data_IF_705119609703
#
_entry.id   IF_705119609703
#
_cell.length_a   1.000
_cell.length_b   1.000
_cell.length_c   1.000
_cell.angle_alpha   90.00
_cell.angle_beta   90.00
_cell.angle_gamma   90.00
#
_symmetry.space_group_name_H-M   'P 1'
#
loop_
_entity.id
_entity.type
_entity.pdbx_description
1 polymer ?
#
# COMPACT_ATOMS: atom_id res chain seq x y z
N UNK A 1 21.63 -4.93 -6.65
CA UNK A 1 21.31 -6.15 -5.61
C UNK A 1 19.96 -6.65 -6.58
N UNK A 2 20.34 -8.07 -7.02
CA UNK A 2 19.26 -9.31 -7.68
C UNK A 2 18.58 -9.94 -7.01
N UNK A 3 16.91 -9.08 -6.89
CA UNK A 3 16.37 -10.23 -5.99
C UNK A 3 16.02 -11.26 -7.27
N UNK A 4 16.06 -12.82 -6.45
CA UNK A 4 16.07 -13.83 -7.16
C UNK A 4 14.14 -14.01 -7.00
N UNK A 5 13.54 -14.76 -7.83
CA UNK A 5 12.09 -15.22 -8.31
C UNK A 5 11.26 -15.42 -6.73
N UNK A 6 12.14 -16.94 -6.46
CA UNK A 6 11.86 -16.82 -4.77
C UNK A 6 11.40 -15.69 -3.50
N UNK A 7 12.67 -15.05 -3.50
CA UNK A 7 12.24 -14.16 -2.86
C UNK A 7 11.36 -12.97 -2.78
N UNK A 8 11.01 -13.03 -4.51
CA UNK A 8 10.21 -12.47 -4.59
C UNK A 8 8.51 -12.66 -4.43
N UNK A 9 8.53 -13.57 -4.66
CA UNK A 9 7.23 -14.83 -4.42
C UNK A 9 7.23 -14.62 -2.82
N UNK A 10 8.32 -14.92 -2.21
CA UNK A 10 8.30 -14.66 -0.65
C UNK A 10 7.56 -12.99 0.07
N UNK A 11 8.44 -12.15 -0.84
CA UNK A 11 8.07 -10.95 -0.46
C UNK A 11 6.45 -10.57 -0.11
N UNK A 12 5.88 -11.50 -2.04
CA UNK A 12 4.60 -11.29 -2.20
C UNK A 12 3.59 -11.73 -1.33
N UNK A 13 3.88 -12.67 -0.64
CA UNK A 13 3.01 -13.50 0.24
C UNK A 13 3.12 -12.96 1.95
N UNK A 14 4.20 -12.40 2.09
CA UNK A 14 4.38 -11.59 3.32
C UNK A 14 3.67 -10.47 3.33
N UNK A 15 3.54 -9.79 1.89
CA UNK A 15 2.77 -8.48 1.90
C UNK A 15 1.31 -8.91 2.06
N UNK A 16 0.77 -10.17 1.44
CA UNK A 16 -0.68 -10.23 1.60
C UNK A 16 -1.04 -10.36 2.93
N UNK A 17 -0.03 -11.28 3.91
CA UNK A 17 -0.37 -11.38 5.21
C UNK A 17 -0.33 -10.09 5.84
N UNK A 18 0.62 -9.43 5.43
CA UNK A 18 0.55 -8.13 6.52
C UNK A 18 -0.65 -6.53 5.78
N UNK A 19 -1.37 -7.44 4.57
CA UNK A 19 -2.59 -6.47 4.23
C UNK A 19 -3.42 -7.39 4.92
N UNK A 20 -4.11 -8.55 5.55
CA UNK A 20 -4.69 -9.29 6.44
C UNK A 20 -4.80 -8.68 7.68
N UNK A 21 -3.54 -8.36 8.41
CA UNK A 21 -3.66 -8.32 9.54
C UNK A 21 -4.18 -6.92 9.61
N UNK A 22 -4.44 -6.12 10.64
CA UNK A 22 -5.04 -4.78 11.55
C UNK A 22 -4.14 -3.78 11.79
N UNK A 23 -3.90 -2.73 11.06
CA UNK A 23 -3.07 -1.70 10.85
C UNK A 23 -1.39 -1.84 12.31
N UNK A 24 -2.22 -2.02 13.13
CA UNK A 24 -1.04 -1.91 14.76
C UNK A 24 -0.37 -2.74 14.50
N UNK A 25 -0.94 -4.08 14.17
CA UNK A 25 -0.31 -5.38 14.43
C UNK A 25 1.16 -5.32 13.00
N UNK A 26 0.45 -5.17 12.01
CA UNK A 26 1.61 -4.87 10.71
C UNK A 26 2.79 -4.83 10.58
N UNK A 27 3.10 -3.34 11.58
CA UNK A 27 4.73 -3.21 11.51
C UNK A 27 5.06 -4.34 12.15
N UNK A 28 4.61 -4.75 13.34
CA UNK A 28 5.68 -5.86 14.58
C UNK A 28 5.49 -7.37 13.85
N UNK A 29 4.43 -7.84 13.12
CA UNK A 29 4.60 -8.71 11.40
C UNK A 29 5.91 -9.06 10.92
N UNK A 30 5.58 -7.19 10.26
CA UNK A 30 6.80 -6.76 9.61
C UNK A 30 8.08 -7.09 10.01
N UNK A 31 8.34 -6.67 10.93
CA UNK A 31 10.02 -6.77 11.76
C UNK A 31 10.22 -8.33 11.93
N UNK A 32 8.97 -9.00 12.42
CA UNK A 32 9.13 -10.55 12.76
C UNK A 32 9.78 -11.60 11.09
N UNK A 33 8.68 -11.05 10.60
CA UNK A 33 8.61 -11.93 9.32
C UNK A 33 10.03 -11.54 8.11
N UNK A 34 9.86 -10.35 8.05
CA UNK A 34 11.34 -9.42 7.23
C UNK A 34 12.61 -9.54 7.86
N UNK A 35 13.43 -11.02 8.00
CA UNK A 35 14.41 -11.09 8.37
C UNK A 35 15.53 -10.55 7.46
N UNK A 36 15.19 -11.01 6.09
CA UNK A 36 16.16 -10.73 4.89
C UNK A 36 15.61 -9.25 4.53
N UNK A 37 17.11 -8.55 4.48
CA UNK A 37 17.14 -7.27 4.14
C UNK A 37 16.41 -6.70 2.64
N UNK A 38 16.73 -7.89 1.58
CA UNK A 38 16.21 -7.48 0.52
C UNK A 38 14.61 -7.73 0.03
N UNK A 39 13.94 -9.05 0.97
CA UNK A 39 12.61 -8.99 0.83
C UNK A 39 11.94 -8.00 1.88
N UNK A 40 12.41 -7.60 2.69
CA UNK A 40 12.08 -6.08 3.68
C UNK A 40 11.67 -5.19 2.60
N UNK A 41 13.09 -4.80 1.78
CA UNK A 41 12.92 -3.44 0.80
C UNK A 41 11.58 -3.62 -0.57
N UNK A 42 11.54 -5.11 -0.72
CA UNK A 42 10.41 -5.10 -1.37
C UNK A 42 8.73 -5.13 -1.01
N UNK A 43 9.06 -5.80 -0.07
CA UNK A 43 7.61 -5.68 0.82
C UNK A 43 7.75 -4.33 1.23
N UNK A 44 7.97 -3.44 1.74
CA UNK A 44 8.04 -2.20 1.55
C UNK A 44 7.77 -1.32 0.26
N UNK A 45 8.15 -2.00 -0.48
CA UNK A 45 8.15 -0.74 -1.80
C UNK A 45 6.80 -1.12 -2.18
N UNK A 46 5.94 -2.23 -2.10
CA UNK A 46 4.81 -3.31 -2.10
C UNK A 46 3.62 -2.55 -1.10
N UNK A 47 3.96 -1.98 -0.15
CA UNK A 47 3.46 -1.59 0.70
C UNK A 47 3.07 -0.20 -0.02
N UNK A 48 4.10 0.67 0.16
CA UNK A 48 4.16 2.28 -0.36
C UNK A 48 3.34 2.14 -1.90
N UNK A 49 3.40 1.12 -2.56
CA UNK A 49 2.96 1.00 -3.91
C UNK A 49 0.91 0.64 -3.63
N UNK A 50 0.61 0.10 -2.65
CA UNK A 50 -0.40 -0.14 -2.72
C UNK A 50 -0.97 1.15 -1.95
N UNK A 51 -0.16 1.46 -0.83
CA UNK A 51 -1.04 3.16 -0.31
C UNK A 51 -1.24 4.38 -1.95
N UNK A 52 -0.26 4.48 -2.35
CA UNK A 52 -0.23 4.70 -3.80
C UNK A 52 -1.82 4.51 -4.48
N UNK A 53 -1.66 3.33 -4.80
CA UNK A 53 -3.04 3.11 -5.27
C UNK A 53 -3.78 3.03 -4.73
N UNK A 54 -4.21 3.03 -3.28
CA UNK A 54 -5.54 3.30 -2.49
C UNK A 54 -5.73 4.70 -2.66
N UNK A 55 -4.92 5.76 -2.85
CA UNK A 55 -4.73 7.00 -2.44
C UNK A 55 -6.02 7.68 -3.57
N UNK A 56 -5.63 6.57 -5.18
CA UNK A 56 -6.12 7.00 -6.39
C UNK A 56 -7.58 6.29 -5.82
N UNK A 57 -7.94 5.30 -5.39
CA UNK A 57 -9.61 4.60 -5.31
C UNK A 57 -9.97 6.11 -4.05
N UNK A 58 -9.44 6.36 -3.11
CA UNK A 58 -9.90 7.08 -1.91
C UNK A 58 -10.56 8.41 -2.87
N UNK A 59 -9.40 9.02 -3.77
CA UNK A 59 -10.14 10.40 -4.60
C UNK A 59 -11.33 10.30 -5.23
N UNK A 60 -11.72 9.36 -5.66
CA UNK A 60 -13.16 8.68 -6.31
C UNK A 60 -14.36 8.43 -5.50
N UNK A 61 -14.03 8.38 -3.77
CA UNK A 61 -14.84 8.24 -2.91
C UNK A 61 -15.17 9.80 -2.52
N UNK A 62 -14.90 10.67 -2.76
CA UNK A 62 -15.47 11.92 -2.92
C UNK A 62 -15.16 12.63 -4.11
N UNK A 63 -16.33 12.40 -4.85
CA UNK A 63 -17.01 13.73 -5.96
C UNK A 63 -17.41 14.58 -5.42
N UNK A 64 -17.15 15.57 -4.37
CA UNK A 64 -17.64 16.98 -4.30
C UNK A 64 -17.25 17.40 -6.15
N UNK A 65 -18.12 16.93 -6.74
CA UNK A 65 -18.13 18.00 -8.18
C UNK A 65 -18.90 19.24 -7.68
N UNK A 66 -18.05 20.44 -7.52
CA UNK A 66 -18.77 21.72 -7.89
C UNK A 66 -19.25 21.26 -9.07
N UNK A 67 -20.70 21.30 -9.51
CA UNK A 67 -21.42 22.14 -10.10
C UNK A 67 -20.89 23.15 -10.54
N UNK A 68 -20.55 23.20 -11.54
CA UNK A 68 -20.35 24.72 -12.35
C UNK A 68 -21.53 25.84 -11.99
N UNK A 69 -22.66 25.87 -11.66
CA UNK A 69 -23.72 26.29 -11.91
C UNK A 69 -23.53 27.04 -10.14
N UNK A 70 -23.04 27.32 -9.63
CA UNK A 70 -23.05 28.47 -8.43
C UNK A 70 -22.41 29.85 -8.21
N UNK A 71 -21.99 30.30 -9.78
CA UNK A 71 -21.35 31.22 -10.14
C UNK A 71 -22.29 32.69 -10.89
N UNK A 72 -23.38 32.58 -10.82
CA UNK A 72 -24.12 33.38 -11.38
C UNK A 72 -25.51 33.71 -9.95
N UNK A 73 -25.10 34.42 -9.35
CA UNK A 73 -26.25 35.58 -8.83
C UNK A 73 -25.30 35.91 -7.04
N UNK A 74 -24.12 36.92 -7.27
CA UNK A 74 -24.03 37.99 -6.02
C UNK A 74 -23.31 39.19 -6.55
#
# INVERSE_FOLDING_TARGET
MEITADKLQRAKALFDEVLQRPTGERASFRAAACTESDVREQVELLLLNHERAGSFLGKLVNPKFHSPLDLELS
#
